data_IF_179663053136
#
_entry.id   IF_179663053136
#
_cell.length_a   1.000
_cell.length_b   1.000
_cell.length_c   1.000
_cell.angle_alpha   90.00
_cell.angle_beta   90.00
_cell.angle_gamma   90.00
#
_symmetry.space_group_name_H-M   'P 1'
#
loop_
_entity.id
_entity.type
_entity.pdbx_description
1 polymer ?
#
# COMPACT_ATOMS: atom_id res chain seq x y z
N UNK A 1 -28.46 11.24 15.53
CA UNK A 1 -26.92 12.03 15.47
C UNK A 1 -26.44 13.01 14.98
N UNK A 2 -27.15 14.53 15.63
CA UNK A 2 -26.71 15.26 15.06
C UNK A 2 -25.17 15.87 15.16
N UNK A 3 -24.58 15.89 13.38
CA UNK A 3 -23.15 16.51 13.23
C UNK A 3 -23.58 17.64 13.49
N UNK A 4 -22.52 18.52 14.59
CA UNK A 4 -22.42 19.75 14.81
C UNK A 4 -22.11 20.45 13.92
N UNK A 5 -22.74 21.63 13.64
CA UNK A 5 -22.03 22.86 12.75
C UNK A 5 -20.37 22.62 12.31
N UNK A 6 -19.68 21.94 13.70
CA UNK A 6 -18.49 21.91 13.60
C UNK A 6 -17.64 20.76 12.79
N UNK A 7 -18.44 19.51 12.86
CA UNK A 7 -18.37 18.22 12.25
C UNK A 7 -17.98 18.23 10.81
N UNK A 8 -18.94 19.37 9.62
CA UNK A 8 -19.42 19.63 8.57
C UNK A 8 -17.81 20.69 8.44
N UNK A 9 -17.77 21.62 9.00
CA UNK A 9 -16.62 22.51 9.14
C UNK A 9 -14.95 21.53 8.89
N UNK A 10 -14.82 21.00 9.95
CA UNK A 10 -13.21 19.89 9.68
C UNK A 10 -13.36 18.93 8.19
N UNK A 11 -14.59 18.74 7.90
CA UNK A 11 -14.72 17.80 7.13
C UNK A 11 -14.60 18.45 5.31
N UNK A 12 -15.51 19.48 5.60
CA UNK A 12 -15.03 20.48 4.15
C UNK A 12 -13.73 20.43 4.49
N UNK A 13 -12.88 21.24 5.07
CA UNK A 13 -11.34 21.82 5.65
C UNK A 13 -10.71 20.37 4.95
N UNK A 14 -11.17 19.02 5.50
CA UNK A 14 -9.94 17.99 5.39
C UNK A 14 -10.26 17.36 3.63
N UNK A 15 -11.31 17.67 2.98
CA UNK A 15 -11.33 17.94 1.54
C UNK A 15 -10.62 18.07 0.62
N UNK A 16 -10.87 19.93 1.50
CA UNK A 16 -10.20 21.25 0.70
C UNK A 16 -8.34 20.60 0.55
N UNK A 17 -8.10 20.38 1.77
CA UNK A 17 -6.40 20.17 2.23
C UNK A 17 -6.45 18.95 0.75
N UNK A 18 -6.84 17.99 1.14
CA UNK A 18 -7.08 17.00 0.28
C UNK A 18 -6.52 17.18 -1.47
N UNK A 19 -7.59 18.12 -1.72
CA UNK A 19 -7.88 18.69 -2.98
C UNK A 19 -6.68 19.30 -3.54
N UNK A 20 -6.39 20.06 -2.59
CA UNK A 20 -5.31 21.19 -3.03
C UNK A 20 -3.84 20.52 -3.33
N UNK A 21 -3.68 19.41 -2.14
CA UNK A 21 -2.90 18.85 -2.59
C UNK A 21 -2.65 18.19 -4.02
N UNK A 22 -3.63 17.23 -3.88
CA UNK A 22 -3.57 16.81 -5.61
C UNK A 22 -3.51 17.31 -6.28
N UNK A 23 -4.31 18.39 -6.50
CA UNK A 23 -3.91 19.49 -7.48
C UNK A 23 -2.87 20.44 -7.50
N UNK A 24 -2.14 20.33 -6.83
CA UNK A 24 -0.88 20.91 -6.43
C UNK A 24 0.08 19.82 -7.40
N UNK A 25 -0.13 18.70 -6.91
CA UNK A 25 1.07 17.35 -7.48
C UNK A 25 0.28 17.36 -9.07
N UNK A 26 -0.80 17.25 -9.22
CA UNK A 26 -1.79 16.88 -10.98
C UNK A 26 -1.11 18.39 -11.56
N UNK A 27 -0.92 19.35 -11.46
CA UNK A 27 -1.16 20.83 -11.88
C UNK A 27 0.66 21.48 -11.70
N UNK A 28 1.40 21.35 -10.98
CA UNK A 28 2.38 22.18 -10.71
C UNK A 28 3.58 21.02 -11.08
N UNK A 29 3.31 19.46 -10.65
CA UNK A 29 4.12 18.28 -10.57
C UNK A 29 3.97 17.65 -11.68
N UNK A 30 3.27 17.92 -12.76
CA UNK A 30 2.72 17.89 -14.25
C UNK A 30 3.96 17.87 -15.83
N UNK A 31 4.76 18.78 -15.24
CA UNK A 31 5.49 18.99 -16.52
C UNK A 31 6.44 17.87 -16.95
N UNK A 32 6.85 17.33 -15.98
CA UNK A 32 8.04 15.90 -17.01
C UNK A 32 7.86 15.02 -16.25
N UNK A 33 7.53 14.16 -15.80
CA UNK A 33 7.89 12.62 -15.71
C UNK A 33 6.64 11.61 -16.09
N UNK A 34 7.90 10.75 -16.71
CA UNK A 34 7.37 9.98 -17.92
C UNK A 34 6.25 8.36 -16.90
N UNK A 35 5.58 8.29 -17.39
CA UNK A 35 4.64 7.03 -16.76
C UNK A 35 5.76 6.17 -15.66
N UNK A 36 7.04 5.82 -16.52
CA UNK A 36 8.08 4.91 -15.40
C UNK A 36 8.53 6.01 -14.25
N UNK A 37 8.72 7.32 -14.28
CA UNK A 37 9.05 7.71 -13.48
C UNK A 37 8.71 8.22 -11.91
N UNK A 38 7.06 8.31 -12.81
CA UNK A 38 5.95 8.31 -11.35
C UNK A 38 5.57 6.95 -10.75
N UNK A 39 5.55 5.78 -11.91
CA UNK A 39 5.74 4.34 -11.19
C UNK A 39 6.89 3.80 -10.37
N UNK A 40 8.06 3.90 -10.93
CA UNK A 40 9.28 3.56 -10.30
C UNK A 40 10.35 4.22 -9.30
N UNK A 41 10.05 6.01 -9.56
CA UNK A 41 10.78 6.77 -9.27
C UNK A 41 12.66 6.44 -9.54
N UNK A 42 12.78 6.30 -10.78
CA UNK A 42 13.92 6.15 -11.64
C UNK A 42 15.05 5.68 -10.35
N UNK A 43 14.59 4.56 -9.98
CA UNK A 43 15.43 3.60 -9.25
C UNK A 43 15.87 4.12 -8.08
N UNK A 44 16.12 5.09 -7.75
CA UNK A 44 16.88 6.26 -6.75
C UNK A 44 15.94 6.19 -5.59
N UNK A 45 14.66 6.10 -5.30
CA UNK A 45 13.98 6.26 -3.90
C UNK A 45 14.65 5.32 -3.04
N UNK A 46 15.02 6.94 -1.88
CA UNK A 46 15.62 6.00 -0.48
C UNK A 46 14.43 5.57 -0.03
N UNK A 47 14.68 4.28 0.74
CA UNK A 47 14.43 3.27 1.18
C UNK A 47 13.04 3.83 2.09
N UNK A 48 13.25 4.52 3.12
CA UNK A 48 12.34 5.20 3.55
C UNK A 48 11.04 5.80 2.98
N UNK A 49 11.50 6.96 1.96
CA UNK A 49 10.29 7.08 1.34
C UNK A 49 9.06 5.79 0.86
N UNK A 50 9.67 4.89 0.49
CA UNK A 50 9.20 4.09 -0.34
C UNK A 50 8.24 2.80 0.96
N UNK A 51 9.49 2.92 2.07
CA UNK A 51 8.21 1.95 3.19
C UNK A 51 7.82 2.76 3.22
N UNK A 52 7.57 4.39 3.95
CA UNK A 52 6.32 4.96 3.94
C UNK A 52 4.96 5.13 2.58
N UNK A 53 5.14 4.91 2.20
CA UNK A 53 4.37 4.60 0.83
C UNK A 53 3.48 3.47 0.73
N UNK A 54 4.34 2.34 0.82
CA UNK A 54 4.06 0.94 1.47
C UNK A 54 2.89 1.15 2.39
N UNK A 55 3.58 1.50 3.82
CA UNK A 55 2.60 1.47 5.50
C UNK A 55 1.31 2.20 4.64
N UNK A 56 1.66 3.61 4.29
CA UNK A 56 0.22 4.28 3.51
C UNK A 56 -0.54 3.43 2.80
N UNK A 57 -0.63 2.68 1.85
CA UNK A 57 -0.99 1.56 1.49
C UNK A 57 -1.75 0.86 1.81
N UNK A 58 -1.10 0.29 2.82
CA UNK A 58 -1.32 -1.13 3.71
C UNK A 58 -2.61 -0.94 5.13
N UNK A 59 -2.61 0.45 5.19
CA UNK A 59 -3.26 1.50 6.38
C UNK A 59 -4.78 1.39 5.73
N UNK A 60 -5.69 0.69 5.58
CA UNK A 60 -7.18 1.18 5.23
C UNK A 60 -8.17 0.80 6.61
N UNK A 61 -8.80 1.57 5.97
CA UNK A 61 -10.26 1.94 7.30
C UNK A 61 -10.37 0.92 8.09
N UNK A 62 -10.43 0.11 7.73
CA UNK A 62 -11.08 -1.44 7.97
C UNK A 62 -9.93 -1.94 9.04
N UNK A 63 -8.63 -1.58 8.57
CA UNK A 63 -7.70 -2.68 9.98
C UNK A 63 -7.59 -1.64 10.71
N UNK A 64 -7.71 0.19 10.87
CA UNK A 64 -7.77 0.81 11.93
C UNK A 64 -9.16 0.53 12.87
N UNK A 65 -10.43 0.44 12.77
CA UNK A 65 -11.32 -0.43 13.43
C UNK A 65 -10.79 -1.64 13.22
N UNK A 66 -10.57 -2.92 12.61
CA UNK A 66 -10.84 -4.09 13.07
C UNK A 66 -9.21 -4.53 14.27
N UNK A 67 -7.96 -3.81 13.81
CA UNK A 67 -6.97 -4.69 15.27
C UNK A 67 -7.95 -4.45 16.81
N UNK A 68 -8.42 -2.76 16.40
CA UNK A 68 -9.31 -2.98 18.07
C UNK A 68 -9.97 -3.85 18.23
N UNK A 69 -11.20 -4.03 17.50
CA UNK A 69 -12.10 -5.23 17.90
C UNK A 69 -11.96 -6.49 17.86
N UNK A 70 -10.46 -6.90 17.25
CA UNK A 70 -9.84 -7.99 17.07
C UNK A 70 -9.28 -8.05 18.70
N UNK A 71 -8.21 -7.13 19.08
CA UNK A 71 -8.51 -6.88 20.59
C UNK A 71 -9.16 -6.89 21.74
N UNK A 72 -10.16 -6.36 21.52
CA UNK A 72 -11.22 -6.57 22.52
C UNK A 72 -12.30 -7.52 22.73
N UNK A 73 -12.25 -8.49 21.22
CA UNK A 73 -12.84 -9.80 21.50
C UNK A 73 -12.13 -10.87 21.26
N UNK A 74 -10.76 -10.86 21.22
CA UNK A 74 -9.31 -12.11 21.59
C UNK A 74 -8.31 -11.45 22.29
N UNK A 75 -7.73 -10.23 23.08
CA UNK A 75 -6.89 -9.96 23.76
C UNK A 75 -5.66 -10.37 23.39
N UNK A 76 -5.54 -11.62 24.28
CA UNK A 76 -3.96 -11.62 23.88
C UNK A 76 -3.58 -12.55 22.91
N UNK A 77 -4.21 -13.36 22.05
CA UNK A 77 -3.74 -13.49 20.90
C UNK A 77 -3.02 -12.96 20.16
N UNK A 78 -3.50 -11.86 20.16
CA UNK A 78 -3.05 -10.45 18.99
C UNK A 78 -1.71 -10.78 19.44
N UNK A 79 -1.14 -11.31 20.27
CA UNK A 79 0.27 -10.71 20.32
C UNK A 79 0.96 -12.09 19.43
N UNK A 80 0.37 -12.95 19.17
CA UNK A 80 0.89 -14.21 18.09
C UNK A 80 0.58 -13.69 16.95
N UNK A 81 -0.34 -12.93 16.53
CA UNK A 81 -0.35 -12.40 15.24
C UNK A 81 1.35 -11.22 15.18
N UNK A 82 1.24 -10.67 16.19
CA UNK A 82 2.60 -9.29 15.69
C UNK A 82 3.46 -10.57 15.43
N UNK A 83 4.05 -11.33 16.54
CA UNK A 83 5.45 -11.92 16.26
C UNK A 83 5.17 -12.77 14.71
N UNK A 84 4.00 -13.42 14.54
CA UNK A 84 4.04 -14.18 13.47
C UNK A 84 4.61 -13.11 11.87
N UNK A 85 3.66 -11.99 12.14
CA UNK A 85 4.06 -11.21 11.22
C UNK A 85 5.77 -10.50 11.15
N UNK A 86 5.92 -10.05 12.35
CA UNK A 86 7.73 -9.49 12.30
C UNK A 86 8.55 -10.74 11.71
N UNK A 87 8.34 -12.39 12.21
CA UNK A 87 8.95 -13.54 11.27
C UNK A 87 8.94 -13.64 10.07
N UNK A 88 7.66 -13.10 9.70
CA UNK A 88 7.19 -13.09 8.35
C UNK A 88 7.88 -12.12 7.19
N UNK A 89 8.04 -11.14 7.89
CA UNK A 89 8.55 -9.85 6.88
C UNK A 89 9.71 -10.09 6.71
N UNK A 90 10.79 -10.73 7.92
CA UNK A 90 12.09 -10.61 8.29
C UNK A 90 12.42 -11.95 6.90
N UNK A 91 11.62 -13.20 7.06
CA UNK A 91 12.10 -14.08 6.31
C UNK A 91 11.95 -13.12 4.73
N UNK A 92 10.63 -12.80 4.14
CA UNK A 92 10.35 -12.21 3.15
C UNK A 92 11.46 -10.89 2.46
N UNK A 93 12.27 -10.17 3.44
CA UNK A 93 13.16 -9.51 3.22
C UNK A 93 14.49 -10.41 2.92
N UNK A 94 14.47 -11.23 3.38
CA UNK A 94 15.93 -11.97 3.24
C UNK A 94 15.65 -13.00 1.99
N UNK A 95 14.82 -14.06 1.33
CA UNK A 95 14.46 -14.37 0.21
C UNK A 95 13.84 -13.61 -0.91
N UNK A 96 12.55 -12.73 -0.61
CA UNK A 96 12.37 -12.14 -1.80
C UNK A 96 13.36 -11.30 -2.67
N UNK A 97 13.55 -10.21 -1.49
CA UNK A 97 14.32 -9.32 -2.14
C UNK A 97 15.54 -9.40 -3.12
N UNK A 98 16.36 -10.27 -2.67
CA UNK A 98 17.75 -10.73 -3.68
C UNK A 98 16.43 -11.52 -5.09
N UNK A 99 16.19 -12.37 -4.93
CA UNK A 99 15.23 -13.12 -5.76
C UNK A 99 14.64 -11.73 -6.85
N UNK A 100 13.80 -10.68 -6.08
CA UNK A 100 13.44 -9.85 -7.53
C UNK A 100 14.36 -9.07 -8.34
N UNK A 101 15.63 -9.03 -7.15
CA UNK A 101 16.64 -8.20 -7.34
C UNK A 101 17.46 -8.86 -8.97
N UNK A 102 17.48 -10.08 -8.58
CA UNK A 102 18.43 -10.97 -9.87
C UNK A 102 17.47 -10.96 -11.15
N UNK A 103 16.19 -10.85 -11.18
CA UNK A 103 15.57 -11.05 -12.34
C UNK A 103 15.27 -9.49 -13.06
N UNK A 104 15.59 -8.52 -12.84
CA UNK A 104 15.61 -7.27 -13.26
C UNK A 104 14.31 -6.63 -13.54
N UNK A 105 13.15 -7.24 -13.93
CA UNK A 105 11.78 -7.07 -13.23
C UNK A 105 11.28 -6.36 -12.32
N UNK A 106 10.93 -5.31 -12.38
CA UNK A 106 10.03 -4.88 -10.86
C UNK A 106 8.89 -4.26 -10.92
N UNK A 107 7.96 -5.35 -11.82
CA UNK A 107 6.52 -5.65 -11.63
C UNK A 107 6.48 -7.19 -11.07
N UNK A 108 5.80 -7.44 -10.03
CA UNK A 108 5.58 -8.75 -9.25
C UNK A 108 4.60 -9.80 -10.57
N UNK A 109 3.95 -8.90 -11.09
CA UNK A 109 3.26 -9.78 -12.00
C UNK A 109 3.75 -10.08 -13.60
N UNK A 110 5.00 -9.68 -13.42
CA UNK A 110 5.71 -10.24 -14.58
C UNK A 110 6.42 -11.01 -14.13
N UNK A 111 6.78 -11.28 -13.07
CA UNK A 111 7.56 -12.31 -12.49
C UNK A 111 6.42 -13.80 -12.33
N UNK A 112 5.40 -13.44 -12.29
CA UNK A 112 4.43 -14.41 -12.06
C UNK A 112 4.29 -15.33 -13.90
N UNK A 113 4.18 -14.23 -14.40
CA UNK A 113 4.04 -14.54 -15.70
C UNK A 113 5.14 -15.34 -16.13
N UNK A 114 6.36 -14.89 -16.10
CA UNK A 114 7.66 -16.06 -16.44
C UNK A 114 7.64 -17.03 -15.67
N UNK A 115 7.17 -17.67 -14.40
CA UNK A 115 7.10 -18.85 -14.02
C UNK A 115 5.89 -19.79 -13.97
N UNK A 116 4.55 -18.82 -13.97
CA UNK A 116 4.04 -19.71 -13.85
C UNK A 116 2.31 -20.01 -14.96
N UNK A 117 2.99 -19.21 -16.21
CA UNK A 117 2.06 -18.40 -17.38
C UNK A 117 0.82 -17.85 -16.88
N UNK A 118 0.05 -16.95 -18.05
CA UNK A 118 -0.24 -15.94 -18.17
C UNK A 118 -1.80 -16.13 -17.32
N UNK A 119 -2.20 -17.20 -17.18
CA UNK A 119 -3.57 -17.65 -16.73
C UNK A 119 -3.16 -17.25 -15.18
N UNK A 120 -2.72 -17.55 -14.08
CA UNK A 120 -1.94 -17.77 -12.99
C UNK A 120 -2.21 -16.12 -12.58
N UNK A 121 -1.77 -15.09 -13.81
CA UNK A 121 -1.57 -13.48 -13.75
C UNK A 121 -3.08 -13.21 -13.86
N UNK A 122 -3.97 -13.52 -14.62
CA UNK A 122 -5.44 -13.41 -14.97
C UNK A 122 -6.33 -13.73 -13.69
N UNK A 123 -5.51 -14.72 -12.99
CA UNK A 123 -6.31 -15.17 -11.98
C UNK A 123 -6.20 -14.34 -10.03
N UNK A 124 -5.02 -14.13 -10.26
CA UNK A 124 -4.35 -13.06 -9.33
C UNK A 124 -5.01 -11.21 -9.26
N UNK A 125 -4.84 -10.77 -10.78
CA UNK A 125 -5.44 -9.82 -11.11
C UNK A 125 -6.84 -9.40 -10.42
N UNK A 126 -7.63 -10.47 -11.03
CA UNK A 126 -9.05 -10.77 -10.45
C UNK A 126 -9.16 -10.64 -9.35
N UNK A 127 -8.85 -11.84 -8.34
CA UNK A 127 -8.53 -11.58 -6.87
C UNK A 127 -8.39 -10.37 -6.62
N UNK A 128 -7.76 -9.86 -6.93
CA UNK A 128 -6.97 -8.74 -5.98
C UNK A 128 -8.41 -7.42 -6.23
N UNK A 129 -8.62 -7.24 -7.57
CA UNK A 129 -9.99 -6.78 -7.62
C UNK A 129 -10.86 -6.77 -6.57
N UNK A 130 -11.29 -8.18 -6.68
CA UNK A 130 -12.52 -8.57 -5.71
C UNK A 130 -12.27 -8.04 -4.47
N UNK A 131 -10.63 -8.37 -3.69
CA UNK A 131 -10.93 -8.41 -2.34
C UNK A 131 -10.24 -6.99 -1.74
N UNK A 132 -9.89 -5.94 -2.90
CA UNK A 132 -9.56 -4.91 -2.49
C UNK A 132 -11.23 -3.88 -2.34
#
# INVERSE_FOLDING_TARGET
MHLSWIDYGVLALLLSFSMVIGIYQGCFLSKQLTTNEFLIADGRMKILPTAMSLLASLMSAAALLGIPLEIYSYGTMYVYWIFAYFIGTYLTVNLFIPMFRQIGNLSIYAYLEQRFSITVRIVITICYILVT
#
